data_IF_357936794253
#
_entry.id   IF_357936794253
#
_cell.length_a   1.000
_cell.length_b   1.000
_cell.length_c   1.000
_cell.angle_alpha   90.00
_cell.angle_beta   90.00
_cell.angle_gamma   90.00
#
_symmetry.space_group_name_H-M   'P 1'
#
loop_
_entity.id
_entity.type
_entity.pdbx_description
1 polymer ?
#
# COMPACT_ATOMS: atom_id res chain seq x y z
N UNK A 1 9.59 31.50 62.13
CA UNK A 1 8.98 29.94 61.71
C UNK A 1 7.54 29.51 61.28
N UNK A 2 6.59 30.38 60.83
CA UNK A 2 4.99 30.19 61.20
C UNK A 2 4.38 30.33 59.55
N UNK A 3 5.22 31.23 58.95
CA UNK A 3 4.88 31.74 57.78
C UNK A 3 5.36 30.63 56.52
N UNK A 4 6.44 30.60 56.61
CA UNK A 4 7.12 29.67 55.53
C UNK A 4 6.29 28.02 55.02
N UNK A 5 5.08 27.60 56.12
CA UNK A 5 4.54 26.59 55.94
C UNK A 5 3.54 26.58 54.74
N UNK A 6 3.12 27.55 54.98
CA UNK A 6 1.63 28.04 53.62
C UNK A 6 2.69 28.03 52.35
N UNK A 7 3.45 28.97 52.38
CA UNK A 7 4.19 29.09 51.31
C UNK A 7 4.72 27.84 50.58
N UNK A 8 4.95 27.00 51.20
CA UNK A 8 5.83 26.18 50.37
C UNK A 8 4.52 24.58 50.13
N UNK A 9 3.34 25.08 50.81
CA UNK A 9 1.83 24.24 50.56
C UNK A 9 1.58 24.52 49.32
N UNK A 10 1.61 26.15 49.18
CA UNK A 10 0.70 26.85 47.69
C UNK A 10 1.84 26.45 46.76
N UNK A 11 2.95 26.45 46.91
CA UNK A 11 3.84 26.09 45.84
C UNK A 11 3.30 24.87 45.03
N UNK A 12 3.38 23.59 46.32
CA UNK A 12 3.68 22.30 45.73
C UNK A 12 2.12 22.22 44.88
N UNK A 13 1.20 23.03 45.86
CA UNK A 13 0.06 22.93 44.80
C UNK A 13 0.28 23.38 43.42
N UNK A 14 0.35 24.59 43.25
CA UNK A 14 1.00 24.70 41.69
C UNK A 14 1.74 24.32 40.77
N UNK A 15 2.75 23.35 41.53
CA UNK A 15 3.26 22.32 40.60
C UNK A 15 2.59 20.86 40.51
N UNK A 16 1.48 20.72 41.56
CA UNK A 16 0.71 19.26 41.20
C UNK A 16 -0.61 19.90 40.35
N UNK A 17 -0.76 20.96 39.62
CA UNK A 17 -1.81 21.29 39.37
C UNK A 17 -1.42 21.20 37.86
N UNK A 18 -0.07 20.83 37.12
CA UNK A 18 0.31 21.27 35.60
C UNK A 18 0.04 19.95 34.76
N UNK A 19 -0.15 18.84 35.14
CA UNK A 19 0.20 17.06 34.24
C UNK A 19 -1.66 17.64 33.65
N UNK A 20 -1.75 18.42 33.48
CA UNK A 20 -2.98 17.65 32.00
C UNK A 20 -2.60 17.16 31.03
N UNK A 21 -2.45 15.71 31.47
CA UNK A 21 -2.23 14.95 29.96
C UNK A 21 -3.01 15.41 28.97
N UNK A 22 -2.30 16.12 27.67
CA UNK A 22 -2.81 16.27 26.77
C UNK A 22 -3.41 14.64 25.95
N UNK A 23 -4.62 14.31 26.65
CA UNK A 23 -5.43 13.45 25.78
C UNK A 23 -5.32 13.81 24.47
N UNK A 24 -4.56 13.39 23.30
CA UNK A 24 -5.05 13.69 22.18
C UNK A 24 -6.64 12.54 21.64
N UNK A 25 -7.57 13.68 21.52
CA UNK A 25 -8.84 13.62 21.96
C UNK A 25 -8.66 12.64 20.19
N UNK A 26 -8.94 11.70 19.92
CA UNK A 26 -9.48 10.90 18.92
C UNK A 26 -10.89 10.93 19.02
N UNK A 27 -11.58 11.25 17.24
CA UNK A 27 -13.11 11.18 16.55
C UNK A 27 -12.82 10.00 16.08
N UNK A 28 -14.30 9.26 16.26
CA UNK A 28 -14.24 8.40 15.32
C UNK A 28 -14.72 8.98 13.64
N UNK A 29 -14.47 8.53 12.43
CA UNK A 29 -14.33 8.58 11.48
C UNK A 29 -15.27 7.49 10.69
N UNK A 30 -16.73 7.52 10.36
CA UNK A 30 -17.17 6.37 9.26
C UNK A 30 -17.16 6.22 7.97
N UNK A 31 -17.74 5.82 7.50
CA UNK A 31 -17.21 6.15 6.09
C UNK A 31 -17.76 4.71 4.81
N UNK A 32 -18.36 4.61 3.60
CA UNK A 32 -18.63 3.58 2.51
C UNK A 32 -17.07 3.51 2.02
N UNK A 33 -16.95 2.42 1.29
CA UNK A 33 -15.87 2.31 -0.04
C UNK A 33 -16.72 1.79 -1.07
N UNK A 34 -16.80 2.51 -2.35
CA UNK A 34 -17.74 2.14 -3.42
C UNK A 34 -16.74 2.03 -4.82
N UNK A 35 -16.85 1.21 -5.81
CA UNK A 35 -16.91 1.48 -7.03
C UNK A 35 -16.76 2.35 -7.82
N UNK A 36 -16.34 2.69 -9.09
CA UNK A 36 -17.40 3.14 -10.00
C UNK A 36 -18.50 2.87 -10.62
N UNK A 37 -18.98 2.05 -10.08
CA UNK A 37 -20.43 1.77 -10.26
C UNK A 37 -21.24 1.46 -9.06
N UNK A 38 -21.11 2.16 -8.07
CA UNK A 38 -21.66 2.86 -6.73
C UNK A 38 -21.51 1.17 -6.15
N UNK A 39 -20.85 -0.31 -6.06
CA UNK A 39 -21.03 -0.94 -5.59
C UNK A 39 -19.76 -0.81 -4.49
N UNK A 40 -20.47 -1.46 -3.53
CA UNK A 40 -19.88 -1.35 -2.00
C UNK A 40 -18.74 -2.63 -2.09
N UNK A 41 -17.54 -2.04 -1.81
CA UNK A 41 -16.10 -2.54 -1.86
C UNK A 41 -15.62 -3.37 -0.20
N UNK A 42 -16.32 -4.60 -0.25
CA UNK A 42 -15.46 -5.47 0.96
C UNK A 42 -13.88 -5.96 1.37
N UNK A 43 -13.60 -5.57 2.03
CA UNK A 43 -12.14 -5.87 2.52
C UNK A 43 -10.96 -5.11 2.20
N UNK A 44 -11.66 -3.66 1.87
CA UNK A 44 -10.97 -2.55 1.46
C UNK A 44 -10.03 -2.09 2.89
N UNK A 45 -9.01 -1.98 2.57
CA UNK A 45 -8.20 -1.54 3.79
C UNK A 45 -7.72 0.04 3.92
N UNK A 46 -8.03 0.36 5.03
CA UNK A 46 -8.31 2.14 5.07
C UNK A 46 -7.48 2.20 6.33
N UNK A 47 -6.48 2.74 6.28
CA UNK A 47 -5.07 3.24 7.16
C UNK A 47 -5.14 4.53 7.36
N UNK A 48 -5.11 5.29 8.68
CA UNK A 48 -4.51 6.54 8.83
C UNK A 48 -3.55 6.75 8.84
N UNK A 49 -2.84 7.81 7.58
CA UNK A 49 -1.64 8.34 6.72
C UNK A 49 -0.41 8.12 8.26
N UNK A 50 0.53 7.77 7.79
CA UNK A 50 1.66 8.07 9.03
C UNK A 50 1.43 7.38 10.34
N UNK A 51 0.76 6.43 10.22
CA UNK A 51 0.27 5.58 11.64
C UNK A 51 0.14 3.94 11.11
N UNK A 52 0.50 3.16 12.48
CA UNK A 52 -0.54 1.43 11.81
C UNK A 52 -1.51 1.13 11.94
N UNK A 53 -2.34 2.48 12.47
CA UNK A 53 -3.61 2.15 12.36
C UNK A 53 -4.90 2.13 11.08
N UNK A 54 -5.83 1.07 11.37
CA UNK A 54 -6.29 0.50 9.87
C UNK A 54 -7.20 -0.48 10.31
N UNK A 55 -8.42 0.17 9.38
CA UNK A 55 -9.50 -1.18 9.64
C UNK A 55 -9.75 -1.79 8.27
N UNK A 56 -10.69 -2.85 8.06
CA UNK A 56 -11.11 -2.97 6.70
C UNK A 56 -12.24 -2.99 6.79
N UNK A 57 -13.07 -2.90 5.58
CA UNK A 57 -14.76 -2.50 5.25
C UNK A 57 -15.09 -3.53 5.17
N UNK A 58 -16.65 -3.64 6.12
CA UNK A 58 -17.30 -4.50 5.93
C UNK A 58 -18.10 -5.27 4.60
N UNK A 59 -19.22 -6.43 4.46
CA UNK A 59 -19.99 -6.80 3.73
C UNK A 59 -20.70 -5.69 2.10
N UNK A 60 -21.37 -4.74 3.36
CA UNK A 60 -21.50 -3.33 2.55
C UNK A 60 -21.07 -2.07 2.39
N UNK A 61 -19.41 -2.73 1.98
CA UNK A 61 -18.36 -1.53 2.26
C UNK A 61 -18.40 -0.46 3.42
N UNK A 62 -18.72 -0.57 4.20
CA UNK A 62 -18.59 0.50 5.38
C UNK A 62 -17.39 0.34 6.21
N UNK A 63 -17.14 1.36 6.86
CA UNK A 63 -16.38 1.10 7.84
C UNK A 63 -16.48 2.00 9.21
N UNK A 64 -15.14 2.04 10.33
CA UNK A 64 -15.21 3.17 11.48
C UNK A 64 -13.86 2.86 11.62
N UNK A 65 -13.29 3.91 12.16
CA UNK A 65 -12.18 3.98 12.46
C UNK A 65 -11.62 5.40 13.28
N UNK A 66 -10.56 4.99 14.45
CA UNK A 66 -10.60 6.22 15.00
C UNK A 66 -8.95 6.88 14.82
N UNK A 67 -9.50 8.41 14.27
CA UNK A 67 -8.74 9.36 13.93
C UNK A 67 -8.31 10.77 14.94
N UNK A 68 -6.84 11.05 14.54
CA UNK A 68 -6.63 12.38 15.47
C UNK A 68 -7.92 13.40 15.35
N UNK A 69 -8.10 14.72 15.89
CA UNK A 69 -9.03 15.82 16.51
C UNK A 69 -8.85 16.32 15.02
N UNK A 70 -7.36 16.53 14.39
CA UNK A 70 -7.41 17.33 13.29
C UNK A 70 -7.78 16.62 11.63
N UNK A 71 -7.24 17.31 11.06
CA UNK A 71 -7.30 16.63 9.47
C UNK A 71 -6.76 15.49 9.56
N UNK A 72 -6.71 14.56 9.15
CA UNK A 72 -6.68 13.81 8.55
C UNK A 72 -6.30 13.05 7.27
N UNK A 73 -5.38 11.92 6.99
CA UNK A 73 -5.17 11.71 5.63
C UNK A 73 -5.56 9.98 5.92
N UNK A 74 -6.49 9.80 5.08
CA UNK A 74 -7.07 8.28 5.14
C UNK A 74 -6.26 7.52 3.76
N UNK A 75 -5.27 6.61 3.78
CA UNK A 75 -4.38 5.42 2.28
C UNK A 75 -5.47 4.74 2.39
N UNK A 76 -5.96 4.74 1.52
CA UNK A 76 -7.52 3.23 1.20
C UNK A 76 -6.57 2.70 -0.06
N UNK A 77 -7.05 1.19 0.23
CA UNK A 77 -6.11 0.08 -0.61
C UNK A 77 -6.69 -1.29 -0.66
N UNK A 78 -7.21 -1.60 -1.96
CA UNK A 78 -7.61 -2.95 -2.78
C UNK A 78 -7.09 -3.72 -3.48
N UNK A 79 -6.69 -4.61 -3.37
CA UNK A 79 -6.26 -5.68 -4.16
C UNK A 79 -7.92 -5.20 -5.91
N UNK A 80 -6.89 -5.45 -6.74
CA UNK A 80 -7.30 -5.14 -8.60
C UNK A 80 -8.12 -3.36 -8.14
N UNK A 81 -7.50 -2.24 -7.77
CA UNK A 81 -8.39 -1.13 -7.49
C UNK A 81 -6.68 -0.02 -7.13
N UNK A 82 -7.00 1.18 -7.95
CA UNK A 82 -5.48 2.08 -7.75
C UNK A 82 -5.76 2.82 -6.33
N UNK A 83 -4.92 2.75 -5.01
CA UNK A 83 -4.41 3.49 -4.16
C UNK A 83 -5.06 4.55 -4.30
N UNK A 84 -5.62 5.01 -3.11
CA UNK A 84 -6.37 6.33 -3.01
C UNK A 84 -5.73 7.07 -1.81
N UNK A 85 -5.45 8.42 -1.64
CA UNK A 85 -5.11 9.43 -0.41
C UNK A 85 -6.61 10.13 -0.32
N UNK A 86 -7.00 9.94 0.93
CA UNK A 86 -8.42 10.92 0.92
C UNK A 86 -8.26 11.74 2.25
N UNK A 87 -8.16 13.10 1.81
CA UNK A 87 -8.47 13.92 3.44
C UNK A 87 -9.87 14.16 3.74
N UNK A 88 -9.50 13.64 5.19
CA UNK A 88 -11.13 14.19 5.88
C UNK A 88 -10.82 15.42 6.89
N UNK A 89 -11.19 15.87 6.79
CA UNK A 89 -11.27 17.52 7.52
C UNK A 89 -11.99 17.53 8.97
N UNK A 90 -11.48 18.11 9.65
CA UNK A 90 -11.98 18.22 10.90
C UNK A 90 -12.96 17.71 11.13
N UNK A 91 -14.00 19.30 10.62
CA UNK A 91 -15.77 19.15 10.41
C UNK A 91 -16.01 17.62 10.14
N UNK A 92 -15.24 17.03 9.30
CA UNK A 92 -16.56 15.74 8.80
C UNK A 92 -16.37 14.21 9.58
N UNK A 93 -16.85 13.51 9.95
CA UNK A 93 -16.84 12.99 10.27
C UNK A 93 -17.90 11.37 9.85
N UNK A 94 -18.42 11.72 8.57
CA UNK A 94 -18.63 10.83 7.32
C UNK A 94 -17.86 10.88 6.07
N UNK A 95 -17.81 9.83 5.40
CA UNK A 95 -17.45 10.06 3.78
C UNK A 95 -17.40 9.12 3.38
N UNK A 96 -17.91 9.07 1.98
CA UNK A 96 -17.59 8.11 0.99
C UNK A 96 -16.72 8.40 -0.10
N UNK A 97 -15.90 6.79 -0.37
CA UNK A 97 -15.10 6.89 -0.91
C UNK A 97 -15.28 6.31 -2.04
N UNK A 98 -14.54 6.41 -3.24
CA UNK A 98 -14.75 5.84 -4.52
C UNK A 98 -13.68 5.20 -5.12
N UNK A 99 -13.47 4.17 -5.39
CA UNK A 99 -12.17 3.29 -6.04
C UNK A 99 -12.33 3.60 -7.62
N UNK A 100 -11.01 3.41 -8.13
CA UNK A 100 -10.90 3.37 -9.22
C UNK A 100 -10.57 1.97 -9.79
N UNK A 101 -10.87 1.24 -10.70
CA UNK A 101 -10.29 -0.27 -10.91
C UNK A 101 -9.19 -0.19 -11.65
N UNK A 102 -8.23 -0.86 -11.37
CA UNK A 102 -6.42 -1.04 -11.88
C UNK A 102 -6.60 -1.69 -13.17
N UNK A 103 -6.88 -1.30 -13.84
CA UNK A 103 -6.98 -2.23 -15.43
C UNK A 103 -5.72 -3.10 -15.71
N UNK A 104 -4.51 -2.44 -15.23
CA UNK A 104 -3.11 -3.11 -15.37
C UNK A 104 -3.36 -4.45 -14.78
N UNK A 105 -3.86 -4.59 -13.32
CA UNK A 105 -4.07 -5.68 -12.78
C UNK A 105 -4.65 -6.73 -13.23
N UNK A 106 -5.92 -5.90 -14.09
CA UNK A 106 -7.32 -6.61 -14.87
C UNK A 106 -6.31 -7.72 -15.70
N UNK A 107 -4.95 -7.12 -16.46
CA UNK A 107 -4.64 -7.86 -17.75
C UNK A 107 -3.75 -8.84 -17.44
N UNK A 108 -3.39 -9.14 -15.80
CA UNK A 108 -2.60 -10.29 -15.78
C UNK A 108 -3.40 -11.11 -15.17
N UNK A 109 -4.38 -11.45 -15.09
CA UNK A 109 -4.75 -12.83 -15.15
C UNK A 109 -4.66 -13.53 -16.38
N UNK A 110 -3.62 -13.70 -16.62
CA UNK A 110 -3.21 -14.78 -17.04
C UNK A 110 -3.23 -15.90 -16.85
N UNK A 111 -4.26 -16.55 -17.41
CA UNK A 111 -4.66 -18.47 -16.95
C UNK A 111 -3.24 -18.91 -17.64
N UNK A 112 -2.64 -19.61 -16.41
CA UNK A 112 -1.77 -20.48 -16.42
C UNK A 112 -2.06 -21.58 -17.00
N UNK A 113 -2.54 -21.67 -18.40
CA UNK A 113 -2.88 -22.81 -19.17
C UNK A 113 -1.93 -23.41 -19.94
N UNK A 114 -1.31 -23.64 -19.82
CA UNK A 114 -0.69 -24.74 -20.60
C UNK A 114 0.40 -23.83 -22.10
N UNK A 115 1.40 -23.40 -21.43
CA UNK A 115 2.75 -23.53 -22.45
C UNK A 115 2.79 -22.09 -23.80
N UNK A 116 2.15 -20.96 -22.91
CA UNK A 116 2.97 -19.57 -23.95
C UNK A 116 3.60 -18.94 -22.99
N UNK A 117 4.95 -18.58 -23.02
CA UNK A 117 5.28 -17.59 -22.19
C UNK A 117 5.35 -16.20 -23.13
N UNK A 118 3.89 -15.05 -22.95
CA UNK A 118 4.04 -14.02 -23.07
C UNK A 118 5.52 -13.23 -22.74
N UNK A 119 6.16 -12.56 -23.71
CA UNK A 119 7.31 -12.25 -23.41
C UNK A 119 7.11 -10.87 -22.85
N UNK A 120 7.10 -10.82 -21.68
CA UNK A 120 7.58 -9.35 -21.06
C UNK A 120 7.91 -8.83 -21.40
N UNK A 121 7.94 -7.00 -22.02
CA UNK A 121 8.44 -6.41 -22.29
C UNK A 121 9.43 -5.50 -21.73
N UNK A 122 10.71 -6.00 -20.50
CA UNK A 122 11.15 -5.34 -20.02
C UNK A 122 12.12 -4.37 -21.18
N UNK A 123 11.28 -3.18 -20.77
CA UNK A 123 12.13 -1.87 -21.46
C UNK A 123 13.85 -1.50 -20.70
N UNK A 124 14.35 -2.76 -21.25
CA UNK A 124 16.14 -2.47 -21.40
C UNK A 124 16.64 -3.12 -22.38
N UNK A 125 17.73 -2.75 -22.80
CA UNK A 125 18.67 -3.45 -23.95
C UNK A 125 18.83 -4.76 -23.90
N UNK A 126 18.14 -5.71 -24.19
CA UNK A 126 18.30 -7.25 -24.60
C UNK A 126 18.70 -7.05 -25.93
N UNK A 127 19.84 -7.24 -26.57
CA UNK A 127 19.59 -7.56 -28.00
C UNK A 127 19.37 -9.16 -28.05
N UNK A 128 18.11 -9.38 -28.97
CA UNK A 128 17.49 -10.56 -29.30
C UNK A 128 18.68 -11.69 -30.01
N UNK A 129 19.64 -12.05 -29.59
CA UNK A 129 20.57 -13.01 -30.67
C UNK A 129 19.79 -13.73 -31.06
N UNK A 130 18.91 -13.55 -32.19
CA UNK A 130 18.58 -14.42 -33.06
C UNK A 130 18.89 -16.13 -33.09
N UNK A 131 18.10 -17.32 -33.51
CA UNK A 131 18.13 -18.61 -32.93
C UNK A 131 19.28 -18.90 -34.55
N UNK A 132 18.90 -18.27 -35.59
CA UNK A 132 20.19 -18.11 -36.44
C UNK A 132 21.33 -18.16 -36.21
N UNK A 133 22.00 -17.26 -35.47
CA UNK A 133 23.00 -16.89 -34.85
C UNK A 133 23.63 -18.09 -33.97
N UNK A 134 22.81 -19.29 -33.03
CA UNK A 134 23.37 -20.10 -32.15
C UNK A 134 23.23 -21.32 -33.58
N UNK A 135 22.75 -21.56 -34.25
CA UNK A 135 22.90 -22.86 -35.43
C UNK A 135 24.33 -22.67 -36.40
N UNK A 136 24.81 -21.79 -36.51
CA UNK A 136 26.07 -21.10 -37.24
C UNK A 136 27.36 -21.36 -36.49
N UNK A 137 27.07 -21.34 -34.89
CA UNK A 137 28.00 -21.48 -33.75
C UNK A 137 28.22 -22.63 -33.69
N UNK A 138 27.39 -23.46 -33.63
CA UNK A 138 26.96 -25.48 -33.49
C UNK A 138 27.89 -25.87 -34.59
N UNK A 139 27.44 -25.58 -35.21
CA UNK A 139 27.89 -26.14 -36.86
C UNK A 139 29.71 -26.00 -36.56
N UNK A 140 29.91 -25.06 -36.56
CA UNK A 140 31.28 -24.84 -36.94
C UNK A 140 32.12 -25.04 -35.56
N UNK A 141 31.72 -25.50 -34.21
CA UNK A 141 32.14 -26.60 -33.22
C UNK A 141 32.19 -27.62 -33.59
N UNK A 142 31.01 -28.52 -34.24
CA UNK A 142 31.45 -29.88 -34.61
C UNK A 142 31.86 -30.29 -35.45
N UNK A 143 32.39 -29.19 -36.43
CA UNK A 143 33.36 -29.44 -38.10
C UNK A 143 34.88 -29.59 -37.34
N UNK A 144 35.06 -28.54 -36.28
CA UNK A 144 36.60 -28.36 -35.74
C UNK A 144 36.65 -30.02 -34.66
N UNK A 145 35.50 -30.70 -33.83
CA UNK A 145 35.95 -31.26 -33.21
C UNK A 145 36.41 -32.82 -33.68
N UNK A 146 35.77 -32.80 -35.48
CA UNK A 146 36.15 -34.46 -36.02
C UNK A 146 37.40 -33.89 -36.85
N UNK A 147 37.14 -33.00 -36.89
CA UNK A 147 39.35 -33.06 -37.82
C UNK A 147 40.08 -33.12 -36.79
N UNK A 148 40.20 -33.26 -35.54
CA UNK A 148 41.44 -33.99 -34.67
C UNK A 148 41.15 -35.30 -34.17
N UNK A 149 40.13 -36.23 -34.73
CA UNK A 149 39.94 -37.34 -34.05
C UNK A 149 40.12 -38.34 -35.15
N UNK A 150 41.20 -38.28 -36.29
CA UNK A 150 41.17 -39.09 -37.31
C UNK A 150 43.04 -38.55 -37.97
N UNK A 151 43.84 -39.10 -37.03
CA UNK A 151 45.16 -38.61 -37.63
C UNK A 151 46.16 -40.34 -36.36
N UNK A 152 45.89 -40.85 -36.99
CA UNK A 152 46.67 -42.43 -36.42
C UNK A 152 46.48 -43.66 -36.80
#
# INVERSE_FOLDING_TARGET
>A
MRVFRPLVLSLLLVLGGGLTALSAQNREVSGKVLDANQQPLVGVAVLVDGTTKGVTTSENGSFKIQVPSGETVLHVTCLGYLPQKVTVPSSRNSITIYLQEDAIMLDETVVIGYGTQKKVNLTGAVATVGSKELENRVAHSLGNMLQGSVAG
#
